data_IF_974765427150
#
_entry.id   IF_974765427150
#
_cell.length_a   1.000
_cell.length_b   1.000
_cell.length_c   1.000
_cell.angle_alpha   90.00
_cell.angle_beta   90.00
_cell.angle_gamma   90.00
#
_symmetry.space_group_name_H-M   'P 1'
#
loop_
_entity.id
_entity.type
_entity.pdbx_description
1 polymer ?
#
# COMPACT_ATOMS: atom_id res chain seq x y z
N UNK A 1 -19.18 4.61 -17.25
CA UNK A 1 -19.68 4.35 -15.65
C UNK A 1 -18.59 4.99 -14.55
N UNK A 2 -18.94 5.04 -13.65
CA UNK A 2 -18.00 4.33 -12.99
C UNK A 2 -17.82 3.48 -12.35
N UNK A 3 -16.42 2.56 -12.03
CA UNK A 3 -16.29 1.36 -11.37
C UNK A 3 -15.86 1.71 -9.99
N UNK A 4 -15.92 1.03 -8.79
CA UNK A 4 -14.99 1.38 -7.56
C UNK A 4 -13.92 0.09 -7.74
N UNK A 5 -14.27 -0.52 -8.33
CA UNK A 5 -12.69 -1.33 -8.97
C UNK A 5 -12.16 -0.68 -9.90
N UNK A 6 -11.14 -0.69 -9.10
CA UNK A 6 -9.58 -0.65 -9.96
C UNK A 6 -8.84 -1.29 -10.78
N UNK A 7 -8.24 -1.02 -12.30
CA UNK A 7 -7.41 -1.95 -12.83
C UNK A 7 -6.44 -2.25 -11.90
N UNK A 8 -5.69 -3.61 -12.27
CA UNK A 8 -4.28 -3.99 -11.27
C UNK A 8 -3.50 -2.49 -12.06
N UNK A 9 -3.05 -2.35 -12.97
CA UNK A 9 -2.36 -1.30 -13.55
C UNK A 9 -2.22 -0.02 -12.96
N UNK A 10 -3.96 0.50 -12.83
CA UNK A 10 -3.93 1.73 -12.13
C UNK A 10 -3.63 1.16 -10.65
N UNK A 11 -3.63 0.63 -10.17
CA UNK A 11 -3.98 0.38 -8.58
C UNK A 11 -2.15 0.28 -8.65
N UNK A 12 -1.13 -0.35 -9.59
CA UNK A 12 -0.11 -0.09 -9.68
C UNK A 12 0.68 1.20 -9.77
N UNK A 13 0.16 2.36 -10.31
CA UNK A 13 0.58 3.38 -10.59
C UNK A 13 0.70 3.94 -9.90
N UNK A 14 -0.81 3.74 -8.56
CA UNK A 14 -1.34 5.05 -7.35
C UNK A 14 -0.35 4.21 -6.46
N UNK A 15 -0.02 2.91 -6.29
CA UNK A 15 1.01 2.28 -5.23
C UNK A 15 2.31 3.28 -5.22
N UNK A 16 2.91 3.33 -6.45
CA UNK A 16 4.06 4.00 -7.15
C UNK A 16 4.07 5.60 -6.74
N UNK A 17 2.73 5.91 -7.00
CA UNK A 17 2.63 7.64 -6.70
C UNK A 17 3.29 7.58 -5.44
N UNK A 18 2.24 6.70 -4.20
CA UNK A 18 2.46 6.91 -3.19
C UNK A 18 4.18 6.86 -2.66
N UNK A 19 4.66 5.67 -3.40
CA UNK A 19 6.29 5.91 -2.68
C UNK A 19 7.13 6.77 -3.37
N UNK A 20 6.98 7.36 -4.59
CA UNK A 20 7.02 8.82 -4.29
C UNK A 20 6.83 9.88 -3.46
N UNK A 21 5.46 9.89 -3.03
CA UNK A 21 4.86 10.79 -2.09
C UNK A 21 5.73 10.35 -0.44
N UNK A 22 5.80 9.20 -0.40
CA UNK A 22 6.37 8.86 0.81
C UNK A 22 8.00 9.73 0.78
N UNK A 23 8.32 9.25 -0.18
CA UNK A 23 9.86 9.52 -0.50
C UNK A 23 11.45 8.44 -0.21
N UNK A 24 12.05 8.89 -0.10
CA UNK A 24 13.34 7.44 -0.01
C UNK A 24 13.80 7.71 1.46
N UNK A 25 12.89 6.81 2.13
CA UNK A 25 13.09 6.75 3.60
C UNK A 25 13.99 5.51 3.75
N UNK A 26 14.90 5.23 5.25
CA UNK A 26 15.34 4.24 5.49
C UNK A 26 14.52 3.34 6.36
N UNK A 27 13.46 3.37 6.45
CA UNK A 27 12.54 2.60 6.97
C UNK A 27 11.77 1.68 5.72
N UNK A 28 11.67 2.04 4.81
CA UNK A 28 10.66 2.28 3.56
C UNK A 28 11.29 0.51 2.59
N UNK A 29 10.49 -0.44 2.81
CA UNK A 29 10.96 -1.45 2.39
C UNK A 29 10.99 -1.42 0.50
N UNK A 30 8.91 -1.25 0.53
CA UNK A 30 8.62 -1.46 -0.71
C UNK A 30 7.13 -0.56 -0.46
N UNK A 31 6.31 -0.37 -1.35
CA UNK A 31 5.06 0.31 -1.46
C UNK A 31 4.19 -1.29 -2.51
N UNK A 32 3.01 -1.11 -2.29
CA UNK A 32 2.24 -1.83 -3.11
C UNK A 32 0.86 -1.78 -2.29
N UNK A 33 0.05 -2.65 -3.32
CA UNK A 33 -1.07 -2.80 -3.07
C UNK A 33 -1.96 -4.14 -3.16
N UNK A 34 -3.40 -4.39 -2.86
CA UNK A 34 -4.35 -5.35 -2.21
C UNK A 34 -5.61 -5.28 -2.70
N UNK A 35 -6.42 -6.09 -3.25
CA UNK A 35 -7.69 -5.74 -3.67
C UNK A 35 -8.58 -6.53 -2.84
N UNK A 36 -9.26 -6.61 -2.05
CA UNK A 36 -10.01 -6.95 -1.35
C UNK A 36 -11.22 -7.79 -2.16
N UNK A 37 -12.06 -8.77 -1.31
CA UNK A 37 -13.07 -9.50 -2.19
C UNK A 37 -14.30 -8.70 -2.96
N UNK A 38 -14.07 -7.54 -2.53
CA UNK A 38 -15.14 -6.36 -3.04
C UNK A 38 -14.69 -5.92 -4.53
N UNK A 39 -13.53 -6.01 -4.50
CA UNK A 39 -12.49 -5.28 -5.27
C UNK A 39 -12.11 -4.00 -4.66
N UNK A 40 -12.05 -3.57 -3.73
CA UNK A 40 -11.77 -2.22 -2.86
C UNK A 40 -10.37 -2.01 -3.00
N UNK A 41 -9.45 -0.94 -3.16
CA UNK A 41 -7.92 -1.72 -3.57
C UNK A 41 -7.54 -0.33 -1.94
N UNK A 42 -6.84 -1.37 -1.44
CA UNK A 42 -5.81 -1.01 -0.13
C UNK A 42 -4.26 -0.63 -0.49
N UNK A 43 -4.10 0.10 -0.32
CA UNK A 43 -2.44 0.79 -0.88
C UNK A 43 -1.31 -0.18 0.58
N UNK A 44 -0.81 -0.52 0.55
CA UNK A 44 0.36 -0.68 1.57
C UNK A 44 1.60 0.04 1.61
N UNK A 45 2.05 0.39 2.74
CA UNK A 45 3.50 0.61 2.85
C UNK A 45 4.32 -0.03 3.67
N UNK A 46 5.09 -1.29 3.18
CA UNK A 46 5.89 -1.96 3.92
C UNK A 46 7.19 -1.96 4.24
N UNK A 47 7.26 -1.81 5.76
CA UNK A 47 8.20 -2.01 6.34
C UNK A 47 9.69 -2.44 6.19
N UNK A 48 10.83 -2.25 6.74
CA UNK A 48 11.78 -3.15 6.19
C UNK A 48 11.73 -3.80 7.72
N UNK A 49 12.64 -4.86 7.85
CA UNK A 49 12.37 -5.79 9.11
C UNK A 49 12.89 -5.59 10.71
N UNK A 50 12.44 -5.11 11.12
CA UNK A 50 12.91 -4.66 12.91
C UNK A 50 12.13 -3.11 13.09
N UNK A 51 11.85 -2.66 11.52
CA UNK A 51 11.31 -1.40 11.71
C UNK A 51 9.71 -1.26 12.55
N UNK A 52 9.78 -0.43 14.11
CA UNK A 52 8.81 -0.47 14.64
C UNK A 52 7.52 0.22 13.47
N UNK A 53 6.11 -0.14 13.68
CA UNK A 53 5.53 0.43 13.09
C UNK A 53 4.47 1.48 13.41
N UNK A 54 4.41 1.84 14.97
CA UNK A 54 3.86 3.12 15.51
C UNK A 54 4.31 4.62 15.56
N UNK A 55 5.51 4.72 15.45
CA UNK A 55 6.60 5.77 15.20
C UNK A 55 6.52 6.30 13.49
N UNK A 56 6.18 5.17 12.72
CA UNK A 56 6.47 5.15 11.04
C UNK A 56 4.96 5.86 10.72
N UNK A 57 4.18 5.71 11.35
CA UNK A 57 2.45 5.03 11.18
C UNK A 57 1.93 6.48 10.75
N UNK A 58 2.72 7.51 11.56
CA UNK A 58 2.63 9.13 11.51
C UNK A 58 3.03 9.53 10.93
N UNK A 59 3.91 9.24 9.93
CA UNK A 59 4.88 9.53 8.61
C UNK A 59 4.46 8.84 7.17
N UNK A 60 3.32 8.44 7.41
CA UNK A 60 2.50 7.68 6.14
C UNK A 60 1.18 8.60 6.02
N UNK A 61 0.95 8.67 5.04
CA UNK A 61 -0.51 9.13 5.29
C UNK A 61 -2.12 8.13 5.20
N UNK A 62 -2.72 8.05 6.12
CA UNK A 62 -3.94 7.24 6.44
C UNK A 62 -4.96 6.92 5.43
N UNK A 63 -4.68 8.35 4.14
CA UNK A 63 -5.48 7.54 2.80
C UNK A 63 -4.53 8.25 1.92
N UNK A 64 -4.43 7.73 0.52
CA UNK A 64 -3.61 8.44 -0.52
C UNK A 64 -4.41 8.35 -1.94
N UNK A 65 -5.22 9.16 -2.08
CA UNK A 65 -5.68 9.47 -3.78
C UNK A 65 -7.53 8.51 -3.55
N UNK A 66 -8.07 8.32 -2.18
CA UNK A 66 -8.89 8.11 -2.14
C UNK A 66 -8.72 6.86 -1.75
N UNK A 67 -7.89 6.45 -1.19
CA UNK A 67 -7.56 4.81 -0.99
C UNK A 67 -6.88 4.91 0.32
N UNK A 68 -7.22 3.85 1.23
CA UNK A 68 -6.50 3.57 2.63
C UNK A 68 -5.32 3.10 2.46
N UNK A 69 -4.54 3.81 3.09
CA UNK A 69 -2.85 3.04 3.11
C UNK A 69 -2.75 2.52 4.70
N UNK A 70 -2.61 0.97 4.79
CA UNK A 70 -1.69 0.11 6.06
C UNK A 70 -0.42 0.18 5.87
N UNK A 71 0.28 0.40 6.84
CA UNK A 71 1.58 0.33 6.83
C UNK A 71 1.65 -0.87 7.99
N UNK A 72 2.37 -1.82 7.15
CA UNK A 72 2.73 -2.80 7.75
C UNK A 72 4.48 -3.58 7.81
N UNK A 73 4.61 -4.62 8.81
CA UNK A 73 6.05 -4.82 8.80
C UNK A 73 6.34 -6.46 8.01
N UNK A 74 5.14 -7.06 8.29
CA UNK A 74 4.49 -8.28 8.40
C UNK A 74 3.72 -8.98 7.28
N UNK A 75 3.36 -7.85 6.33
CA UNK A 75 2.29 -8.39 5.15
C UNK A 75 3.08 -9.50 4.52
N UNK A 76 1.87 -10.72 4.45
CA UNK A 76 1.68 -11.77 3.51
C UNK A 76 1.14 -11.99 2.62
N UNK A 77 1.24 -12.49 1.61
CA UNK A 77 0.24 -12.80 0.57
C UNK A 77 0.07 -13.85 0.98
N UNK A 78 -1.68 -14.02 1.03
CA UNK A 78 -2.33 -15.11 1.45
C UNK A 78 -3.83 -15.38 0.77
N UNK A 79 -3.95 -16.79 0.41
CA UNK A 79 -5.66 -16.86 0.10
C UNK A 79 -5.90 -15.93 -1.17
N UNK A 80 -7.07 -15.03 -0.40
CA UNK A 80 -8.05 -14.38 -2.01
C UNK A 80 -7.11 -13.25 -2.21
N UNK A 81 -6.26 -12.47 -1.65
CA UNK A 81 -5.68 -11.58 -1.92
C UNK A 81 -4.47 -11.51 -3.23
N UNK A 82 -4.49 -10.61 -3.87
CA UNK A 82 -3.48 -10.39 -5.22
C UNK A 82 -3.25 -9.18 -4.57
N UNK A 83 -1.56 -9.28 -4.60
CA UNK A 83 -0.90 -7.88 -4.17
C UNK A 83 0.38 -7.95 -5.25
N UNK A 84 0.73 -6.71 -5.26
CA UNK A 84 2.06 -6.63 -6.18
C UNK A 84 3.15 -5.47 -5.16
N UNK A 85 4.09 -5.54 -5.41
CA UNK A 85 5.17 -5.33 -4.61
C UNK A 85 6.25 -4.22 -5.71
N UNK A 86 6.27 -2.58 -5.44
CA UNK A 86 7.13 -2.38 -5.60
C UNK A 86 8.37 -1.70 -5.28
#
# INVERSE_FOLDING_TARGET
MYSPNMAPHEAMQVAWRLRKRIGSKPWLDHTGFVQDTEGKTILLAILKPGVPEAPVQVQVPPTFEGHPVVTSSKFRLQGTFSALHF
#
